data_IF_073163941186
#
_entry.id   IF_073163941186
#
_cell.length_a   1.000
_cell.length_b   1.000
_cell.length_c   1.000
_cell.angle_alpha   90.00
_cell.angle_beta   90.00
_cell.angle_gamma   90.00
#
_symmetry.space_group_name_H-M   'P 1'
#
loop_
_entity.id
_entity.type
_entity.pdbx_description
1 polymer ?
#
# COMPACT_ATOMS: atom_id res chain seq x y z
N UNK A 1 53.78 -9.05 -69.96
CA UNK A 1 53.97 -9.52 -68.34
C UNK A 1 53.14 -8.15 -67.39
N UNK A 2 51.74 -8.09 -67.65
CA UNK A 2 51.17 -6.82 -66.88
C UNK A 2 49.64 -7.10 -66.96
N UNK A 3 48.92 -6.44 -65.80
CA UNK A 3 47.96 -6.95 -65.14
C UNK A 3 46.73 -5.95 -65.52
N UNK A 4 45.52 -6.23 -65.82
CA UNK A 4 44.95 -5.08 -66.15
C UNK A 4 43.55 -5.72 -65.32
N UNK A 5 43.15 -4.74 -63.89
CA UNK A 5 42.31 -5.31 -63.25
C UNK A 5 40.91 -5.22 -63.92
N UNK A 6 40.29 -5.73 -63.76
CA UNK A 6 38.63 -5.71 -64.25
C UNK A 6 37.67 -5.59 -62.17
N UNK A 7 37.25 -4.40 -62.54
CA UNK A 7 36.40 -3.60 -60.91
C UNK A 7 35.40 -4.12 -61.59
N UNK A 8 35.11 -5.41 -60.48
CA UNK A 8 33.48 -5.58 -60.26
C UNK A 8 33.07 -5.05 -58.68
N UNK A 9 32.34 -4.07 -58.98
CA UNK A 9 31.46 -3.44 -58.11
C UNK A 9 30.34 -4.41 -57.49
N UNK A 10 30.04 -5.33 -56.18
CA UNK A 10 29.30 -5.87 -55.65
C UNK A 10 28.80 -5.18 -54.46
N UNK A 11 27.40 -4.82 -54.64
CA UNK A 11 26.76 -4.29 -53.89
C UNK A 11 26.05 -4.84 -52.91
N UNK A 12 26.39 -5.22 -51.74
CA UNK A 12 25.96 -5.97 -50.73
C UNK A 12 24.72 -5.03 -50.51
N UNK A 13 23.81 -5.46 -50.70
CA UNK A 13 22.38 -5.26 -49.81
C UNK A 13 22.50 -5.64 -48.22
N UNK A 14 22.82 -5.36 -47.22
CA UNK A 14 22.60 -5.20 -45.66
C UNK A 14 21.31 -5.27 -45.55
N UNK A 15 20.57 -6.22 -45.21
CA UNK A 15 19.30 -6.42 -44.69
C UNK A 15 19.04 -5.67 -43.04
N UNK A 16 19.39 -4.47 -42.93
CA UNK A 16 19.33 -4.39 -41.51
C UNK A 16 18.19 -5.34 -40.53
N UNK A 17 18.34 -5.95 -39.47
CA UNK A 17 17.35 -6.59 -38.57
C UNK A 17 16.48 -5.64 -38.08
N UNK A 18 15.30 -5.74 -38.28
CA UNK A 18 14.18 -4.56 -37.82
C UNK A 18 14.58 -5.24 -36.21
N UNK A 19 15.26 -3.93 -35.74
CA UNK A 19 14.84 -4.09 -34.44
C UNK A 19 13.39 -3.95 -33.54
N UNK A 20 12.87 -4.83 -33.60
CA UNK A 20 11.26 -4.40 -32.82
C UNK A 20 11.74 -3.80 -31.66
N UNK A 21 11.50 -2.44 -31.69
CA UNK A 21 11.95 -1.57 -30.28
C UNK A 21 10.66 -1.96 -29.00
N UNK A 22 11.35 -3.18 -28.50
CA UNK A 22 9.95 -3.16 -27.38
C UNK A 22 9.97 -2.23 -26.25
N UNK A 23 8.55 -1.67 -26.74
CA UNK A 23 7.92 -0.56 -26.68
C UNK A 23 7.97 -0.61 -25.02
N UNK A 24 9.06 -0.55 -24.34
CA UNK A 24 9.07 -0.15 -22.87
C UNK A 24 8.26 1.41 -22.40
N UNK A 25 7.52 0.59 -21.10
CA UNK A 25 7.07 1.52 -19.92
C UNK A 25 6.04 2.11 -20.53
N UNK A 26 4.17 1.89 -20.37
CA UNK A 26 3.12 2.17 -20.14
C UNK A 26 2.32 1.51 -20.79
N UNK A 27 2.04 0.60 -19.66
CA UNK A 27 0.88 -0.51 -19.68
C UNK A 27 -0.32 0.23 -19.55
N UNK A 28 -1.31 0.19 -20.69
CA UNK A 28 -2.79 0.77 -20.15
C UNK A 28 -3.45 0.03 -19.20
N UNK A 29 -4.02 1.11 -18.84
CA UNK A 29 -5.24 0.52 -17.23
C UNK A 29 -5.50 -0.77 -17.79
N UNK A 30 -6.21 -0.58 -19.05
CA UNK A 30 -6.83 -2.11 -19.22
C UNK A 30 -6.47 -3.40 -19.31
N UNK A 31 -5.03 -3.20 -19.88
CA UNK A 31 -3.88 -4.18 -19.95
C UNK A 31 -3.28 -4.93 -19.23
N UNK A 32 -3.34 -3.80 -18.19
CA UNK A 32 -2.83 -4.42 -16.54
C UNK A 32 -3.45 -5.01 -15.93
N UNK A 33 -5.15 -3.74 -15.93
CA UNK A 33 -5.86 -4.60 -14.92
C UNK A 33 -6.19 -5.93 -15.39
N UNK A 34 -6.38 -6.44 -16.64
CA UNK A 34 -6.38 -7.58 -17.32
C UNK A 34 -5.69 -8.42 -16.52
N UNK A 35 -4.08 -8.41 -16.69
CA UNK A 35 -3.18 -9.50 -16.44
C UNK A 35 -3.04 -9.93 -14.98
N UNK A 36 -3.86 -8.40 -14.15
CA UNK A 36 -4.36 -8.61 -12.83
C UNK A 36 -5.12 -9.67 -12.71
N UNK A 37 -6.08 -9.58 -13.28
CA UNK A 37 -7.53 -10.43 -13.63
C UNK A 37 -6.66 -12.18 -14.17
N UNK A 38 -6.23 -12.30 -14.83
CA UNK A 38 -5.72 -13.25 -15.37
C UNK A 38 -5.07 -14.51 -14.26
N UNK A 39 -3.84 -13.41 -13.47
CA UNK A 39 -2.93 -13.77 -12.63
C UNK A 39 -3.18 -14.08 -11.22
N UNK A 40 -4.42 -13.61 -10.80
CA UNK A 40 -4.93 -13.32 -9.45
C UNK A 40 -6.19 -13.61 -9.16
N UNK A 41 -6.98 -12.57 -9.98
CA UNK A 41 -8.55 -13.09 -10.16
C UNK A 41 -9.27 -11.61 -10.36
N UNK A 42 -10.77 -11.83 -10.36
CA UNK A 42 -11.59 -11.05 -10.77
C UNK A 42 -11.76 -9.92 -9.64
N UNK A 43 -11.69 -8.61 -9.85
CA UNK A 43 -12.28 -7.64 -9.00
C UNK A 43 -13.97 -7.47 -9.39
N UNK A 44 -14.98 -7.29 -8.46
CA UNK A 44 -16.16 -7.40 -8.52
C UNK A 44 -16.23 -5.67 -8.71
N UNK A 45 -17.37 -5.20 -9.53
CA UNK A 45 -17.87 -3.46 -8.87
C UNK A 45 -18.02 -3.92 -7.75
N UNK A 46 -18.37 -2.40 -6.99
CA UNK A 46 -18.52 -2.35 -5.61
C UNK A 46 -19.16 -0.77 -5.64
N UNK A 47 -19.82 -1.18 -4.34
CA UNK A 47 -20.16 0.38 -3.77
C UNK A 47 -19.42 0.80 -2.53
N UNK A 48 -18.78 1.80 -2.18
CA UNK A 48 -17.65 2.34 -1.13
C UNK A 48 -18.70 2.41 0.31
N UNK A 49 -20.09 2.49 0.06
CA UNK A 49 -21.38 2.65 1.24
C UNK A 49 -21.28 1.03 1.86
N UNK A 50 -21.32 0.27 0.77
CA UNK A 50 -21.08 -1.21 1.31
C UNK A 50 -20.56 -1.44 2.29
N UNK A 51 -19.44 -0.91 2.84
CA UNK A 51 -17.94 -1.21 3.19
C UNK A 51 -18.17 -1.18 4.88
N UNK A 52 -17.39 -1.17 5.57
CA UNK A 52 -17.27 -1.27 6.84
C UNK A 52 -16.22 0.41 7.27
N UNK A 53 -17.13 1.25 8.35
CA UNK A 53 -16.61 2.21 9.08
C UNK A 53 -15.36 1.87 9.42
N UNK A 54 -14.09 2.63 8.79
CA UNK A 54 -13.02 2.88 9.63
C UNK A 54 -13.37 3.81 10.91
N UNK A 55 -13.35 3.42 12.04
CA UNK A 55 -13.51 4.49 13.49
C UNK A 55 -12.55 5.89 13.43
N UNK A 56 -13.44 7.10 13.61
CA UNK A 56 -12.95 7.87 14.96
C UNK A 56 -13.41 8.29 16.30
N UNK A 57 -12.51 8.03 16.86
CA UNK A 57 -12.41 7.88 18.31
C UNK A 57 -11.65 9.01 19.05
N UNK A 58 -12.53 9.71 20.12
CA UNK A 58 -11.84 10.73 20.75
C UNK A 58 -11.95 10.67 22.01
N UNK A 59 -10.79 10.25 23.09
CA UNK A 59 -11.03 9.83 24.79
C UNK A 59 -11.97 8.59 24.57
N UNK A 60 -11.59 7.41 23.70
CA UNK A 60 -12.02 6.35 23.45
C UNK A 60 -13.50 6.00 23.06
N UNK A 61 -14.26 7.06 23.09
CA UNK A 61 -15.76 7.38 22.12
C UNK A 61 -16.01 7.65 20.84
N UNK A 62 -16.50 7.23 20.16
CA UNK A 62 -17.19 7.62 18.91
C UNK A 62 -18.21 9.32 19.52
N UNK A 63 -17.08 10.37 18.95
CA UNK A 63 -17.85 11.78 18.96
C UNK A 63 -19.05 11.71 18.24
N UNK A 64 -19.58 12.64 18.97
CA UNK A 64 -20.98 13.26 18.43
C UNK A 64 -21.63 13.81 17.55
N UNK A 65 -20.54 14.78 16.83
CA UNK A 65 -19.99 15.55 16.07
C UNK A 65 -18.33 15.47 15.46
N UNK A 66 -18.27 15.64 14.34
CA UNK A 66 -16.59 15.91 13.66
C UNK A 66 -16.41 17.84 13.16
N UNK A 67 -15.70 17.82 12.90
CA UNK A 67 -15.03 19.61 12.83
C UNK A 67 -13.77 18.99 11.91
N UNK A 68 -13.42 20.16 11.36
CA UNK A 68 -12.48 19.87 10.66
C UNK A 68 -11.15 20.08 11.56
N UNK A 69 -10.17 19.43 11.25
CA UNK A 69 -8.84 19.28 12.03
C UNK A 69 -8.72 19.02 13.59
N UNK A 70 -9.81 18.36 13.94
CA UNK A 70 -10.45 17.61 14.51
C UNK A 70 -9.16 16.39 15.15
N UNK A 71 -8.63 16.24 16.59
CA UNK A 71 -7.34 15.26 16.94
C UNK A 71 -8.05 14.53 17.28
N UNK A 72 -7.78 13.26 17.31
CA UNK A 72 -8.54 12.09 17.39
C UNK A 72 -7.60 10.40 18.11
N UNK A 73 -7.67 9.68 18.47
CA UNK A 73 -6.93 8.86 19.82
C UNK A 73 -5.86 7.98 18.30
N UNK A 74 -6.62 7.76 16.91
CA UNK A 74 -6.22 6.92 16.07
C UNK A 74 -6.25 7.53 14.41
N UNK A 75 -5.04 8.53 14.20
CA UNK A 75 -5.25 8.88 12.83
C UNK A 75 -4.79 8.20 12.00
N UNK A 76 -5.10 8.78 10.40
CA UNK A 76 -5.13 7.65 9.55
C UNK A 76 -3.80 7.65 8.94
N UNK A 77 -2.80 7.65 9.75
CA UNK A 77 -1.45 8.35 9.59
C UNK A 77 -0.47 7.94 7.80
N UNK A 78 -1.28 8.66 7.23
CA UNK A 78 -1.29 9.14 5.61
C UNK A 78 -1.04 10.73 5.14
N UNK A 79 -0.20 11.17 5.48
CA UNK A 79 -0.53 12.70 4.62
C UNK A 79 -1.50 13.14 3.67
N UNK A 80 -2.36 14.02 4.14
CA UNK A 80 -3.11 14.60 3.03
C UNK A 80 -2.81 15.68 2.55
N UNK A 81 -3.16 16.17 1.43
CA UNK A 81 -2.51 17.59 0.60
C UNK A 81 -3.86 18.46 1.19
N UNK A 82 -3.35 19.42 1.01
CA UNK A 82 -4.56 20.44 0.94
C UNK A 82 -5.36 20.65 -0.27
N UNK A 83 -6.68 20.73 -0.23
CA UNK A 83 -7.48 20.68 1.05
C UNK A 83 -7.98 19.40 1.58
N UNK A 84 -8.24 19.47 3.33
CA UNK A 84 -8.41 18.42 3.97
C UNK A 84 -8.64 18.80 5.06
N UNK A 85 -9.77 17.96 5.69
CA UNK A 85 -10.31 18.31 6.86
C UNK A 85 -9.50 17.61 7.94
N UNK A 86 -8.45 16.92 7.81
CA UNK A 86 -7.52 16.91 8.27
C UNK A 86 -7.63 14.85 8.69
N UNK A 87 -6.44 14.51 9.63
CA UNK A 87 -6.40 12.76 10.03
C UNK A 87 -7.59 12.07 10.23
N UNK A 88 -8.64 12.89 10.97
CA UNK A 88 -9.63 12.46 11.67
C UNK A 88 -10.94 12.69 11.14
N UNK A 89 -10.43 12.50 9.44
CA UNK A 89 -12.52 12.69 9.09
C UNK A 89 -12.86 11.02 8.53
N UNK A 90 -14.31 11.71 9.72
CA UNK A 90 -15.13 9.94 9.89
C UNK A 90 -15.86 9.29 8.43
N UNK A 91 -15.80 8.23 8.13
CA UNK A 91 -16.64 7.43 7.22
C UNK A 91 -16.05 6.81 6.09
N UNK A 92 -14.68 6.79 6.08
CA UNK A 92 -13.93 6.28 5.69
C UNK A 92 -14.17 4.68 5.87
N UNK A 93 -14.05 4.05 4.53
CA UNK A 93 -14.53 2.54 4.29
C UNK A 93 -13.52 1.71 3.78
N UNK A 94 -12.94 0.31 4.60
CA UNK A 94 -12.64 -0.74 4.49
C UNK A 94 -13.78 -1.75 3.99
N UNK A 95 -13.67 -2.60 2.62
CA UNK A 95 -14.16 -3.71 2.05
C UNK A 95 -13.47 -5.09 1.89
N UNK A 96 -13.54 -5.92 2.44
CA UNK A 96 -13.08 -7.58 1.98
C UNK A 96 -13.92 -7.81 0.28
N UNK A 97 -13.25 -7.78 -0.01
CA UNK A 97 -14.09 -8.39 -1.48
C UNK A 97 -13.33 -9.51 -1.89
N UNK A 98 -12.85 -10.35 -1.36
CA UNK A 98 -12.29 -12.00 -1.38
C UNK A 98 -12.82 -12.79 -1.72
N UNK A 99 -12.28 -13.80 -2.37
CA UNK A 99 -13.06 -15.02 -2.89
C UNK A 99 -11.73 -16.19 -3.12
N UNK A 100 -12.16 -17.61 -2.68
CA UNK A 100 -11.14 -18.22 -2.63
C UNK A 100 -10.07 -17.53 -2.50
N UNK A 101 -8.53 -17.94 -3.53
CA UNK A 101 -7.50 -16.99 -3.02
C UNK A 101 -7.02 -15.82 -3.35
N UNK A 102 -8.21 -15.55 -3.85
CA UNK A 102 -8.15 -14.00 -3.95
C UNK A 102 -8.54 -12.88 -2.79
N UNK A 103 -7.39 -12.45 -2.54
CA UNK A 103 -7.54 -11.83 -1.48
C UNK A 103 -7.66 -10.10 -1.90
N UNK A 104 -8.75 -9.35 -1.60
CA UNK A 104 -8.66 -8.34 -2.12
C UNK A 104 -9.05 -6.83 -0.99
N UNK A 105 -8.52 -6.11 -0.83
CA UNK A 105 -8.48 -5.33 0.22
C UNK A 105 -8.98 -4.00 -0.46
N UNK A 106 -10.11 -3.08 -0.55
CA UNK A 106 -10.60 -2.11 -1.04
C UNK A 106 -10.86 -1.22 -0.13
N UNK A 107 -9.83 -0.06 0.05
CA UNK A 107 -9.92 0.97 1.03
C UNK A 107 -10.77 2.21 -0.05
N UNK A 108 -11.73 3.00 0.47
CA UNK A 108 -12.54 3.83 0.09
C UNK A 108 -12.63 5.48 1.16
N UNK A 109 -11.91 6.03 0.95
CA UNK A 109 -11.20 7.40 1.96
C UNK A 109 -11.69 8.47 1.52
N UNK A 110 -11.63 9.25 2.89
CA UNK A 110 -12.10 10.39 2.75
C UNK A 110 -11.50 11.36 3.52
N UNK A 111 -11.13 12.33 2.92
CA UNK A 111 -10.13 13.19 2.95
C UNK A 111 -10.88 14.86 3.57
N UNK A 112 -12.30 14.80 3.54
CA UNK A 112 -13.34 15.96 3.79
C UNK A 112 -14.37 15.03 4.47
N UNK A 113 -14.96 15.78 5.27
CA UNK A 113 -16.15 15.61 6.41
C UNK A 113 -17.47 15.95 5.70
N UNK A 114 -18.00 14.56 5.14
CA UNK A 114 -18.95 14.68 4.59
C UNK A 114 -19.82 13.50 5.29
N UNK A 115 -21.39 13.60 5.06
CA UNK A 115 -22.63 12.90 5.79
C UNK A 115 -22.30 11.44 5.71
N UNK A 116 -22.72 10.58 6.53
CA UNK A 116 -22.34 8.90 6.73
C UNK A 116 -22.32 8.43 5.24
N UNK A 117 -23.32 8.74 4.56
CA UNK A 117 -23.95 8.16 3.47
C UNK A 117 -23.48 8.70 2.19
N UNK A 118 -22.68 9.78 1.98
CA UNK A 118 -22.77 10.09 0.84
C UNK A 118 -21.72 8.90 -0.33
N UNK A 119 -22.13 9.25 -1.43
CA UNK A 119 -21.30 8.57 -2.52
C UNK A 119 -20.28 9.20 -2.67
N UNK A 120 -19.74 10.46 -2.01
CA UNK A 120 -18.57 11.02 -2.79
C UNK A 120 -17.05 10.65 -1.72
N UNK A 121 -16.45 10.33 -2.51
CA UNK A 121 -15.35 9.70 -1.73
C UNK A 121 -13.60 10.37 -2.13
N UNK A 122 -12.56 10.64 -1.52
CA UNK A 122 -11.83 11.68 -2.21
C UNK A 122 -10.72 10.74 -2.85
N UNK A 123 -10.73 9.01 -2.26
CA UNK A 123 -9.57 8.22 -2.86
C UNK A 123 -10.33 6.82 -2.79
N UNK A 124 -9.89 5.90 -3.79
CA UNK A 124 -9.83 4.31 -3.59
C UNK A 124 -9.14 3.85 -4.05
N UNK A 125 -8.53 3.18 -3.42
CA UNK A 125 -7.58 2.22 -3.19
C UNK A 125 -7.78 0.50 -3.61
N UNK A 126 -7.19 -0.23 -4.61
CA UNK A 126 -7.13 -1.83 -4.04
C UNK A 126 -6.02 -2.17 -3.55
N UNK A 127 -6.04 -3.28 -2.96
CA UNK A 127 -4.71 -4.26 -3.61
C UNK A 127 -5.71 -5.86 -3.80
N UNK A 128 -5.20 -6.04 -4.91
CA UNK A 128 -5.16 -7.43 -5.04
C UNK A 128 -4.23 -8.29 -5.01
N UNK A 129 -3.88 -9.19 -4.49
CA UNK A 129 -3.57 -10.47 -3.96
C UNK A 129 -3.47 -12.03 -4.26
N UNK A 130 -3.07 -12.98 -4.43
CA UNK A 130 -2.92 -13.81 -4.77
C UNK A 130 -2.62 -14.55 -3.38
N UNK A 131 -3.04 -15.47 -2.62
CA UNK A 131 -2.21 -15.55 -1.07
C UNK A 131 -1.18 -17.00 -1.83
N UNK A 132 -1.56 -17.66 -2.68
CA UNK A 132 -0.93 -19.21 -3.23
C UNK A 132 0.13 -18.82 -3.88
N UNK A 133 0.06 -17.68 -4.62
CA UNK A 133 1.63 -17.33 -5.75
C UNK A 133 2.36 -15.83 -5.15
N UNK A 134 1.42 -15.65 -4.52
CA UNK A 134 1.84 -14.27 -3.93
C UNK A 134 1.43 -13.05 -5.21
N UNK A 135 1.23 -13.09 -5.95
CA UNK A 135 1.43 -11.46 -7.17
C UNK A 135 0.35 -10.56 -6.43
N UNK A 136 0.36 -9.83 -6.68
CA UNK A 136 -0.21 -8.71 -6.14
C UNK A 136 -0.14 -7.32 -7.10
N UNK A 137 -1.58 -6.57 -7.29
CA UNK A 137 -1.70 -5.47 -8.04
C UNK A 137 -2.21 -4.25 -7.48
N UNK A 138 -1.64 -3.07 -7.52
CA UNK A 138 -2.41 -1.76 -6.82
C UNK A 138 -2.93 -1.07 -8.23
N UNK A 139 -4.44 -0.86 -6.98
CA UNK A 139 -5.23 0.37 -8.25
C UNK A 139 -5.66 1.54 -7.04
N UNK A 140 -5.26 2.83 -7.76
CA UNK A 140 -5.60 3.86 -7.29
C UNK A 140 -6.43 4.84 -8.27
N UNK A 141 -7.20 5.77 -7.57
CA UNK A 141 -8.38 6.36 -7.95
C UNK A 141 -8.20 7.54 -6.86
N UNK A 142 -8.32 8.55 -7.20
CA UNK A 142 -8.10 10.19 -6.60
C UNK A 142 -9.02 11.14 -7.46
N UNK A 143 -9.31 11.91 -6.36
CA UNK A 143 -10.21 13.06 -7.37
C UNK A 143 -9.52 14.78 -6.06
N UNK A 144 -8.24 15.85 -6.57
CA UNK A 144 -7.93 16.35 -5.63
C UNK A 144 -9.30 17.63 -5.46
N UNK A 145 -9.36 18.64 -4.66
CA UNK A 145 -10.63 19.28 -4.07
C UNK A 145 -11.44 18.84 -3.10
N UNK A 146 -12.36 19.59 -3.12
CA UNK A 146 -13.34 19.25 -1.83
C UNK A 146 -14.61 18.36 -2.16
N UNK A 147 -14.85 18.28 -3.45
CA UNK A 147 -16.31 17.52 -3.64
C UNK A 147 -15.75 15.83 -3.83
N UNK A 148 -15.22 15.67 -3.62
CA UNK A 148 -14.37 13.97 -4.39
C UNK A 148 -15.22 13.27 -5.60
N UNK A 149 -15.12 12.34 -5.51
CA UNK A 149 -15.85 11.58 -6.82
C UNK A 149 -16.74 10.27 -5.83
N UNK A 150 -17.99 10.37 -6.94
CA UNK A 150 -19.03 9.41 -7.12
C UNK A 150 -18.62 7.62 -6.47
N UNK A 151 -18.28 7.23 -5.67
CA UNK A 151 -18.00 5.81 -5.50
C UNK A 151 -19.27 4.78 -5.34
N UNK A 152 -20.15 5.40 -5.26
CA UNK A 152 -21.28 4.54 -5.00
C UNK A 152 -21.49 3.54 -6.46
N UNK A 153 -20.46 3.29 -7.23
CA UNK A 153 -20.14 2.38 -8.27
C UNK A 153 -18.93 2.48 -8.91
N UNK A 154 -18.10 1.88 -8.05
CA UNK A 154 -16.20 1.73 -8.31
C UNK A 154 -16.30 0.60 -9.12
N UNK A 155 -16.03 0.66 -10.73
CA UNK A 155 -15.53 -0.11 -11.49
C UNK A 155 -14.60 -0.97 -11.26
N UNK A 156 -15.00 -2.13 -12.05
CA UNK A 156 -13.75 -3.13 -11.87
C UNK A 156 -12.85 -2.33 -12.95
N UNK A 157 -11.58 -2.35 -12.40
CA UNK A 157 -9.96 -1.75 -13.41
C UNK A 157 -10.08 -2.05 -14.56
N UNK A 158 -10.62 -3.72 -15.24
CA UNK A 158 -10.84 -4.45 -16.78
C UNK A 158 -12.09 -4.38 -16.97
N UNK A 159 -12.88 -3.40 -16.73
CA UNK A 159 -13.78 -3.18 -17.22
C UNK A 159 -14.12 -2.43 -18.46
N UNK A 160 -14.33 -2.83 -20.14
CA UNK A 160 -14.09 -2.16 -21.23
C UNK A 160 -15.38 -1.19 -21.39
N UNK A 161 -16.53 -1.56 -20.99
CA UNK A 161 -17.97 -1.16 -21.55
C UNK A 161 -18.47 -0.74 -20.28
N UNK A 162 -19.26 0.04 -19.25
CA UNK A 162 -19.28 0.65 -18.23
C UNK A 162 -20.85 0.73 -18.63
N UNK A 163 -22.08 0.05 -17.58
CA UNK A 163 -23.30 0.38 -18.11
C UNK A 163 -23.82 2.04 -18.20
N UNK A 164 -24.74 2.01 -18.94
CA UNK A 164 -25.26 3.30 -19.36
C UNK A 164 -25.32 4.10 -18.04
N UNK A 165 -24.89 5.34 -18.19
CA UNK A 165 -24.96 6.39 -17.02
C UNK A 165 -23.85 6.22 -16.14
N UNK A 166 -22.75 5.14 -15.84
CA UNK A 166 -21.51 5.09 -15.20
C UNK A 166 -20.24 5.25 -15.63
N UNK A 167 -19.24 5.97 -15.10
CA UNK A 167 -18.25 5.94 -15.61
C UNK A 167 -17.39 5.12 -16.43
N UNK A 168 -16.35 5.09 -16.74
CA UNK A 168 -15.95 3.54 -17.55
C UNK A 168 -14.40 3.59 -16.11
N UNK A 169 -14.42 2.38 -16.95
CA UNK A 169 -12.81 2.30 -15.84
C UNK A 169 -11.20 3.20 -16.49
N UNK A 170 -11.30 4.00 -17.56
CA UNK A 170 -10.34 4.09 -18.11
C UNK A 170 -10.60 6.12 -17.36
N UNK A 171 -11.76 6.19 -17.11
CA UNK A 171 -12.12 7.78 -16.72
C UNK A 171 -11.67 7.42 -14.68
N UNK A 172 -12.72 6.42 -14.57
CA UNK A 172 -12.51 6.30 -13.05
C UNK A 172 -10.85 6.18 -12.34
N UNK A 173 -10.32 5.21 -12.75
CA UNK A 173 -8.49 4.68 -12.79
C UNK A 173 -7.77 5.51 -12.95
N UNK A 174 -6.74 5.47 -12.38
CA UNK A 174 -5.23 6.37 -12.74
C UNK A 174 -4.50 5.11 -13.61
N UNK A 175 -3.69 5.19 -14.56
CA UNK A 175 -2.76 4.49 -14.75
C UNK A 175 -1.93 4.02 -14.06
N UNK A 176 -1.41 2.76 -14.79
CA UNK A 176 -0.87 2.41 -13.69
C UNK A 176 0.91 3.05 -13.31
N UNK A 177 1.28 3.45 -14.35
CA UNK A 177 2.77 4.55 -14.04
C UNK A 177 2.14 5.67 -12.61
N UNK A 178 0.99 6.11 -12.95
CA UNK A 178 0.74 7.28 -12.14
C UNK A 178 0.41 6.68 -11.11
N UNK A 179 -0.50 5.62 -10.61
CA UNK A 179 -0.37 4.79 -9.15
C UNK A 179 0.95 4.60 -8.38
N UNK A 180 1.56 3.72 -10.02
CA UNK A 180 3.81 4.10 -9.28
C UNK A 180 3.92 5.34 -8.24
N UNK A 181 3.70 6.41 -9.09
CA UNK A 181 4.28 7.78 -8.15
C UNK A 181 3.54 7.35 -6.64
N UNK A 182 3.23 7.48 -6.27
CA UNK A 182 2.09 7.16 -4.92
C UNK A 182 3.05 6.26 -4.11
N UNK A 183 4.25 5.60 -4.61
CA UNK A 183 5.23 4.83 -4.26
C UNK A 183 4.86 4.09 -3.12
N UNK A 184 3.52 3.18 -3.09
CA UNK A 184 2.92 2.39 -2.03
C UNK A 184 3.79 1.19 -1.47
N UNK A 185 5.00 0.60 -1.98
CA UNK A 185 5.50 -0.49 -1.44
C UNK A 185 6.25 0.39 -0.84
N UNK A 186 6.61 1.41 -0.27
CA UNK A 186 7.37 2.18 0.41
C UNK A 186 7.02 2.09 2.01
N UNK A 187 5.67 2.43 1.92
CA UNK A 187 5.52 1.81 2.96
C UNK A 187 4.69 0.40 3.31
N UNK A 188 4.44 -0.29 2.05
CA UNK A 188 4.20 -1.89 2.18
C UNK A 188 5.23 -2.26 1.69
N UNK A 189 6.28 -2.03 2.29
CA UNK A 189 7.67 -2.51 2.31
C UNK A 189 8.22 -4.29 2.72
N UNK A 190 6.60 -4.96 3.42
CA UNK A 190 6.87 -6.14 4.20
C UNK A 190 5.81 -7.14 3.59
N UNK A 191 4.67 -6.62 2.93
CA UNK A 191 3.38 -7.23 2.90
C UNK A 191 3.02 -6.21 1.99
N UNK A 192 1.68 -7.02 1.32
CA UNK A 192 0.61 -6.26 0.48
C UNK A 192 -0.36 -5.41 1.83
N UNK A 193 -0.87 -5.56 2.89
CA UNK A 193 -1.23 -5.07 3.56
C UNK A 193 -0.29 -4.73 4.77
N UNK A 194 -0.44 -3.59 5.22
CA UNK A 194 0.18 -2.80 6.66
C UNK A 194 -0.77 -2.42 7.60
N UNK A 195 -0.44 -2.89 8.85
CA UNK A 195 -1.16 -2.75 10.20
C UNK A 195 -0.97 -0.76 10.65
N UNK A 196 -1.75 -0.32 11.07
CA UNK A 196 -1.98 0.76 11.28
C UNK A 196 -2.79 0.88 12.74
N UNK A 197 -2.65 1.59 14.08
CA UNK A 197 -3.97 2.17 14.61
C UNK A 197 -4.87 2.16 14.52
N UNK A 198 -5.13 3.10 13.70
CA UNK A 198 -6.29 3.67 12.52
C UNK A 198 -6.99 2.29 12.19
N UNK A 199 -6.77 1.41 11.27
CA UNK A 199 -7.31 0.41 10.44
C UNK A 199 -7.75 -0.53 11.02
N UNK A 200 -6.47 -0.84 12.38
CA UNK A 200 -6.35 -1.91 13.37
C UNK A 200 -7.98 -1.83 14.03
N UNK A 201 -8.58 -1.30 14.31
CA UNK A 201 -9.70 -0.97 14.69
C UNK A 201 -10.97 -1.88 13.79
N UNK A 202 -10.62 -2.06 12.85
CA UNK A 202 -11.18 -3.31 11.63
C UNK A 202 -10.54 -4.25 11.06
N UNK A 203 -9.31 -4.41 11.79
CA UNK A 203 -8.55 -5.84 11.21
C UNK A 203 -9.07 -6.42 10.82
N UNK A 204 -10.18 -7.06 11.31
CA UNK A 204 -10.61 -8.32 10.82
C UNK A 204 -11.86 -8.44 9.55
N UNK A 205 -11.39 -7.67 9.35
CA UNK A 205 -12.25 -6.73 8.01
C UNK A 205 -10.83 -6.06 6.43
N UNK A 206 -9.61 -7.16 7.01
CA UNK A 206 -8.53 -6.62 5.93
C UNK A 206 -8.35 -8.24 5.92
N UNK A 207 -8.13 -8.66 4.75
CA UNK A 207 -7.31 -9.65 4.44
C UNK A 207 -6.29 -9.63 4.24
N UNK A 208 -5.37 -10.49 5.00
CA UNK A 208 -4.05 -10.79 5.48
C UNK A 208 -3.78 -11.82 5.13
N UNK A 209 -2.15 -12.27 4.50
CA UNK A 209 -1.50 -13.17 4.30
C UNK A 209 0.16 -12.73 5.09
N UNK A 210 0.21 -12.62 5.98
CA UNK A 210 0.99 -11.99 7.07
C UNK A 210 2.67 -13.13 6.05
N UNK A 211 2.46 -14.12 6.06
CA UNK A 211 3.48 -15.08 5.49
C UNK A 211 3.69 -15.58 4.23
N UNK A 212 2.96 -14.74 3.68
CA UNK A 212 3.06 -15.08 1.51
C UNK A 212 3.75 -14.69 1.14
N UNK A 213 3.82 -14.89 0.13
CA UNK A 213 5.15 -14.68 -0.74
C UNK A 213 4.17 -13.12 -1.35
N UNK A 214 5.45 -12.03 -1.53
CA UNK A 214 4.23 -10.72 -1.74
C UNK A 214 5.84 -10.43 -3.33
N UNK A 215 4.59 -10.14 -4.55
CA UNK A 215 5.42 -10.22 -5.54
C UNK A 215 4.12 -9.23 -6.38
N UNK A 216 5.03 -8.05 -6.94
CA UNK A 216 4.35 -6.73 -7.26
C UNK A 216 4.37 -7.39 -8.96
N UNK A 217 3.10 -7.50 -9.53
CA UNK A 217 2.72 -7.45 -11.27
C UNK A 217 2.91 -6.24 -11.66
N UNK A 218 2.85 -6.26 -12.70
CA UNK A 218 3.56 -5.05 -14.29
C UNK A 218 4.39 -4.28 -13.42
N UNK A 219 4.97 -3.48 -15.69
CA UNK A 219 6.54 -3.23 -15.23
C UNK A 219 6.57 -1.71 -14.71
N UNK A 220 5.50 -1.24 -14.41
CA UNK A 220 6.01 0.57 -13.76
C UNK A 220 6.02 -0.33 -12.32
N UNK A 221 5.65 -1.21 -11.29
CA UNK A 221 5.63 -1.61 -10.37
C UNK A 221 6.77 -2.31 -9.79
N UNK A 222 7.68 -2.84 -10.98
CA UNK A 222 9.13 -3.32 -10.77
C UNK A 222 9.90 -3.08 -9.87
N UNK A 223 10.36 -1.80 -9.49
CA UNK A 223 11.16 -1.00 -8.58
C UNK A 223 10.72 -1.06 -7.34
N UNK A 224 9.39 -1.53 -6.90
CA UNK A 224 8.98 -1.98 -5.72
C UNK A 224 9.29 -2.81 -4.74
N UNK A 225 10.66 -3.04 -4.35
CA UNK A 225 11.18 -4.10 -4.05
C UNK A 225 11.98 -3.31 -2.96
N UNK A 226 12.09 -4.82 -1.74
CA UNK A 226 12.46 -4.72 -0.27
C UNK A 226 12.82 -6.01 0.02
N UNK A 227 13.78 -5.73 1.67
CA UNK A 227 13.94 -6.81 1.96
C UNK A 227 12.98 -7.20 3.65
N UNK A 228 12.69 -8.09 4.51
CA UNK A 228 12.50 -8.32 5.24
C UNK A 228 13.78 -8.82 5.96
N UNK A 229 14.07 -7.93 7.53
CA UNK A 229 14.97 -7.93 8.41
C UNK A 229 14.80 -9.27 9.42
N UNK A 230 15.80 -9.94 9.71
CA UNK A 230 16.06 -10.97 10.26
C UNK A 230 16.96 -10.69 11.46
N UNK A 231 16.99 -10.90 12.88
CA UNK A 231 17.93 -10.72 13.73
C UNK A 231 17.69 -11.90 14.84
N UNK A 232 18.88 -12.56 15.68
CA UNK A 232 18.48 -13.18 16.70
C UNK A 232 18.11 -13.51 17.64
N UNK A 233 16.88 -14.05 18.28
CA UNK A 233 16.54 -13.68 19.70
C UNK A 233 15.20 -12.62 19.81
N UNK A 234 15.18 -12.07 18.79
CA UNK A 234 13.95 -10.72 18.42
C UNK A 234 12.62 -11.19 18.25
N UNK A 235 11.88 -10.77 19.53
CA UNK A 235 10.61 -10.88 19.75
C UNK A 235 9.77 -10.42 18.46
N UNK A 236 10.18 -9.29 18.22
CA UNK A 236 9.05 -8.63 17.19
C UNK A 236 8.53 -9.71 15.65
N UNK A 237 9.80 -10.04 15.34
CA UNK A 237 9.75 -10.85 14.11
C UNK A 237 9.69 -12.28 14.30
N UNK A 238 9.03 -12.68 15.15
CA UNK A 238 8.79 -14.19 15.54
C UNK A 238 7.08 -14.41 15.15
N UNK A 239 6.84 -13.35 15.21
CA UNK A 239 5.29 -12.80 14.36
C UNK A 239 5.55 -11.77 12.96
N UNK A 240 6.20 -11.15 13.43
CA UNK A 240 5.57 -9.98 12.23
C UNK A 240 6.88 -9.88 10.74
N UNK A 241 6.82 -9.95 9.91
CA UNK A 241 7.71 -9.64 9.24
C UNK A 241 8.20 -8.23 8.99
N UNK A 242 9.00 -7.64 9.09
CA UNK A 242 9.41 -5.99 8.75
C UNK A 242 10.21 -6.02 7.74
N UNK A 243 10.23 -4.74 7.11
CA UNK A 243 10.74 -4.59 6.21
C UNK A 243 12.07 -3.47 6.20
N UNK A 244 12.70 -3.29 5.47
CA UNK A 244 13.97 -2.34 5.30
C UNK A 244 14.14 -1.22 4.60
N UNK A 245 12.48 -0.01 4.49
CA UNK A 245 12.08 0.58 3.97
C UNK A 245 11.40 1.51 4.55
N UNK A 246 10.22 1.83 5.19
CA UNK A 246 9.94 3.08 5.84
C UNK A 246 9.06 2.05 6.82
N UNK A 247 9.22 0.98 7.14
CA UNK A 247 8.79 0.23 8.42
C UNK A 247 10.23 0.27 9.22
N UNK A 248 11.74 0.36 8.96
CA UNK A 248 12.47 0.90 9.33
C UNK A 248 12.73 2.42 9.95
N UNK A 249 12.25 3.32 8.90
CA UNK A 249 12.79 4.76 8.91
C UNK A 249 11.32 5.17 9.75
N UNK A 250 10.15 4.35 9.79
CA UNK A 250 8.61 5.45 10.14
C UNK A 250 8.17 4.28 11.58
N UNK A 251 7.40 3.30 10.90
CA UNK A 251 6.78 2.35 11.31
C UNK A 251 7.17 1.64 13.23
N UNK A 252 8.15 0.67 12.96
CA UNK A 252 8.77 0.54 14.21
C UNK A 252 9.51 1.48 15.32
N UNK A 253 9.85 2.33 14.96
CA UNK A 253 9.80 3.60 15.85
C UNK A 253 8.91 4.53 16.23
N UNK A 254 8.03 4.65 15.22
CA UNK A 254 6.25 5.04 15.78
C UNK A 254 5.45 3.70 16.39
N UNK A 255 5.76 2.50 16.16
CA UNK A 255 5.36 1.50 17.01
C UNK A 255 5.57 1.63 18.59
N UNK A 256 7.05 1.88 18.58
CA UNK A 256 7.69 2.16 19.92
C UNK A 256 7.82 3.21 20.65
N UNK A 257 7.43 4.03 20.22
CA UNK A 257 6.73 5.82 20.95
C UNK A 257 8.19 6.06 20.36
N UNK A 258 9.17 6.19 19.82
CA UNK A 258 10.26 6.67 19.63
C UNK A 258 10.36 7.65 18.98
N UNK A 259 8.77 8.00 18.07
CA UNK A 259 8.91 9.24 17.13
C UNK A 259 7.63 9.65 17.40
N UNK A 260 7.74 11.35 17.62
CA UNK A 260 6.18 11.91 18.15
C UNK A 260 5.32 11.20 17.65
N UNK A 261 3.69 11.47 18.05
CA UNK A 261 2.87 11.34 17.67
C UNK A 261 2.62 11.60 16.10
N UNK A 262 1.54 10.96 15.49
CA UNK A 262 1.44 11.30 13.88
C UNK A 262 0.40 12.44 14.26
N UNK A 263 0.61 13.53 13.25
CA UNK A 263 -0.15 14.43 12.92
C UNK A 263 -1.58 14.15 13.26
N UNK A 264 -2.27 15.06 13.78
CA UNK A 264 -4.07 14.83 13.99
C UNK A 264 -4.00 14.00 15.56
N UNK A 265 -2.93 13.58 16.01
CA UNK A 265 -3.26 12.85 17.30
C UNK A 265 -3.82 13.82 18.41
N UNK A 266 -4.46 12.93 19.60
CA UNK A 266 -4.86 13.83 20.62
C UNK A 266 -3.98 13.24 22.00
N UNK A 267 -4.53 14.07 22.98
CA UNK A 267 -3.59 13.91 23.88
C UNK A 267 -3.72 12.48 24.69
N UNK A 268 -4.87 11.38 24.14
CA UNK A 268 -4.56 9.91 24.37
C UNK A 268 -3.67 9.15 23.41
N UNK A 269 -4.31 9.35 22.16
CA UNK A 269 -2.55 9.18 21.63
C UNK A 269 -1.37 9.49 21.69
N UNK A 270 -1.30 10.32 22.50
CA UNK A 270 0.47 10.81 22.29
C UNK A 270 0.51 10.32 24.20
N UNK A 271 -0.10 9.23 24.40
CA UNK A 271 0.07 8.70 26.07
C UNK A 271 0.43 7.34 25.55
N UNK A 272 1.03 6.38 26.76
CA UNK A 272 1.07 5.32 26.48
C UNK A 272 -0.42 4.95 27.30
N UNK A 273 -0.76 3.30 26.46
CA UNK A 273 -0.28 2.31 25.74
C UNK A 273 -0.19 3.27 24.39
N UNK A 274 -1.49 3.65 23.79
CA UNK A 274 -1.38 3.86 22.58
C UNK A 274 0.03 4.69 21.64
N UNK A 275 0.98 5.29 22.14
CA UNK A 275 2.10 5.46 21.75
C UNK A 275 3.01 3.97 21.39
N UNK A 276 2.76 3.21 21.95
CA UNK A 276 3.13 1.67 21.84
C UNK A 276 2.25 0.60 21.52
N UNK A 277 1.97 0.78 20.29
CA UNK A 277 0.85 0.03 19.73
C UNK A 277 1.03 -1.17 18.87
N UNK A 278 2.11 -1.76 19.21
CA UNK A 278 2.55 -3.26 19.24
C UNK A 278 3.23 -3.60 20.15
N UNK A 279 2.78 -4.78 20.96
CA UNK A 279 2.26 -6.00 20.37
C UNK A 279 0.71 -5.03 20.10
N UNK A 280 -0.89 -5.83 19.05
CA UNK A 280 -1.78 -5.30 19.35
C UNK A 280 -2.07 -5.64 20.35
N UNK A 281 -3.02 -4.91 21.57
CA UNK A 281 -3.75 -5.06 22.15
C UNK A 281 -2.84 -4.86 23.60
N UNK A 282 -2.31 -4.11 23.28
CA UNK A 282 -1.04 -3.73 24.51
C UNK A 282 -1.96 -3.34 25.90
N UNK A 283 -2.15 -4.60 26.49
CA UNK A 283 -2.75 -4.10 28.01
C UNK A 283 -1.87 -4.11 29.29
N UNK A 284 -0.41 -3.86 29.35
CA UNK A 284 0.83 -3.88 29.78
C UNK A 284 1.04 -2.71 30.50
N UNK A 285 1.82 -2.29 31.82
CA UNK A 285 2.66 -1.21 31.77
C UNK A 285 3.72 -0.82 31.25
N UNK A 286 4.25 0.52 31.14
CA UNK A 286 5.19 0.76 30.13
C UNK A 286 6.29 -0.09 30.75
N UNK A 287 6.99 -0.34 31.87
CA UNK A 287 7.92 -1.09 32.40
C UNK A 287 7.68 -2.16 31.71
N UNK A 288 6.71 -2.89 31.86
CA UNK A 288 6.61 -4.57 31.24
C UNK A 288 6.78 -4.57 29.96
N UNK A 289 6.24 -3.41 29.26
CA UNK A 289 6.20 -3.23 28.03
C UNK A 289 7.50 -3.09 27.84
N UNK A 290 8.91 -2.37 28.29
CA UNK A 290 10.22 -2.21 28.09
C UNK A 290 10.71 -3.38 28.34
N UNK A 291 10.59 -3.74 29.48
CA UNK A 291 10.78 -5.31 30.00
C UNK A 291 11.45 -6.47 28.97
N UNK A 292 9.79 -6.46 28.13
CA UNK A 292 9.80 -7.58 27.08
C UNK A 292 10.21 -7.07 25.91
N UNK A 293 10.14 -5.83 25.36
CA UNK A 293 9.99 -5.30 24.08
C UNK A 293 11.20 -4.71 23.30
N UNK A 294 11.81 -3.80 24.43
CA UNK A 294 12.62 -2.06 24.20
C UNK A 294 14.15 -2.63 23.58
N UNK A 295 14.49 -4.39 24.10
CA UNK A 295 15.72 -4.46 23.43
C UNK A 295 15.51 -4.87 21.60
N UNK A 296 14.53 -5.65 21.63
CA UNK A 296 14.21 -6.31 20.52
C UNK A 296 13.52 -5.07 19.57
N UNK A 297 13.17 -4.23 19.97
CA UNK A 297 13.13 -3.03 18.87
C UNK A 297 14.58 -2.30 18.93
N UNK A 298 15.18 -1.82 19.64
CA UNK A 298 16.63 -1.50 19.48
C UNK A 298 17.49 -2.15 18.66
N UNK A 299 17.28 -4.03 18.99
CA UNK A 299 18.07 -4.63 17.89
C UNK A 299 17.80 -4.33 16.53
N UNK A 300 16.37 -4.46 15.91
CA UNK A 300 15.97 -3.88 14.75
C UNK A 300 16.55 -2.64 14.49
N UNK A 301 16.32 -1.66 14.89
CA UNK A 301 16.28 0.02 14.72
C UNK A 301 18.00 -0.15 13.95
N UNK A 302 18.98 -0.66 15.41
CA UNK A 302 20.37 -1.52 14.86
C UNK A 302 20.46 -2.08 13.14
N UNK A 303 19.88 -2.60 12.82
CA UNK A 303 19.70 -3.04 11.84
C UNK A 303 19.83 -2.65 10.75
N UNK A 304 17.88 -1.68 10.71
CA UNK A 304 17.96 -0.50 9.83
C UNK A 304 19.07 0.75 9.70
N UNK A 305 20.04 0.65 10.59
CA UNK A 305 21.28 1.58 10.31
C UNK A 305 22.05 1.46 9.64
N UNK A 306 22.89 2.24 8.91
CA UNK A 306 23.96 1.92 8.03
C UNK A 306 25.11 1.24 8.37
N UNK A 307 25.55 1.19 9.85
CA UNK A 307 26.29 0.06 9.93
C UNK A 307 25.76 -1.30 10.07
N UNK A 308 24.49 -1.65 10.98
CA UNK A 308 23.85 -2.61 10.81
C UNK A 308 23.69 -3.08 9.53
N UNK A 309 23.30 -2.74 8.38
CA UNK A 309 22.95 -3.74 7.53
C UNK A 309 24.50 -4.50 6.78
N UNK A 310 25.76 -4.01 7.49
CA UNK A 310 26.94 -4.93 7.64
C UNK A 310 27.24 -6.17 8.83
N UNK A 311 26.37 -6.37 9.34
CA UNK A 311 26.20 -6.34 10.98
C UNK A 311 25.97 -8.19 10.42
N UNK A 312 26.53 -9.12 10.89
CA UNK A 312 26.75 -10.41 10.60
C UNK A 312 25.23 -10.87 11.39
N UNK A 313 25.14 -10.60 12.81
CA UNK A 313 23.50 -10.82 13.25
C UNK A 313 22.23 -10.21 12.43
N UNK A 314 22.14 -9.33 11.12
CA UNK A 314 21.47 -8.65 10.54
C UNK A 314 21.57 -9.50 9.35
N UNK A 315 19.97 -10.19 8.55
CA UNK A 315 19.97 -10.72 7.86
C UNK A 315 18.91 -10.06 7.00
N UNK A 316 18.63 -10.24 5.68
CA UNK A 316 17.80 -9.26 4.97
C UNK A 316 17.73 -10.56 3.42
N UNK A 317 16.26 -10.78 3.91
CA UNK A 317 15.62 -11.79 2.80
C UNK A 317 14.93 -10.75 1.60
N UNK A 318 14.40 -11.47 0.40
CA UNK A 318 13.72 -10.76 0.16
C UNK A 318 12.01 -10.56 0.57
N UNK A 319 11.52 -9.56 0.83
CA UNK A 319 10.18 -9.55 0.69
C UNK A 319 9.64 -9.32 -0.31
N UNK A 320 9.15 -7.61 -0.48
CA UNK A 320 8.45 -7.24 -1.98
C UNK A 320 9.68 -7.78 -3.15
N UNK A 321 8.98 -8.50 -3.89
CA UNK A 321 9.91 -8.95 -5.75
C UNK A 321 9.12 -8.11 -6.44
N UNK A 322 9.50 -7.95 -7.62
CA UNK A 322 9.31 -7.97 -8.77
C UNK A 322 8.68 -9.28 -9.73
N UNK A 323 7.42 -9.28 -10.23
CA UNK A 323 7.25 -10.55 -10.87
C UNK A 323 8.54 -10.68 -12.12
N UNK A 324 8.79 -11.69 -12.35
CA UNK A 324 9.72 -11.61 -13.72
C UNK A 324 9.08 -12.39 -14.66
#
# INVERSE_FOLDING_TARGET
>A
MTIRTCVVALAMLLAAPAAFAANSGDASLLEYAQQCTDEIGEIPAFDCNSGTDVPITVNGRVPARYAAHMTCDRPALLPYEAPTSGQCTPYSKILDLSHGDTQISAFCRRKQIRANRSPYYDEVDIVLHHAGNGKTCWFHAEQGGTAGMNAARVPPPNEKTPPPGHPSAVEFWWKPAATATKRCAACHDASPVMYSPWIGQVWNKVPTDPWGKYINLGADFASFTSHAISTPGNTCIGCHRIGNRNSCEIYVPLAAGRLPPPKGSNELASSYPLTHWMPIDNNRSLAEWNAANAKSVSDLLECCSARGKNDPKCTFTPAAQAAK
#
